data_IF_198092678011
#
_entry.id   IF_198092678011
#
_cell.length_a   1.000
_cell.length_b   1.000
_cell.length_c   1.000
_cell.angle_alpha   90.00
_cell.angle_beta   90.00
_cell.angle_gamma   90.00
#
_symmetry.space_group_name_H-M   'P 1'
#
loop_
_entity.id
_entity.type
_entity.pdbx_description
1 polymer ?
#
# COMPACT_ATOMS: atom_id res chain seq x y z
N UNK A 1 15.55 -1.36 16.22
CA UNK A 1 15.33 -0.14 16.08
C UNK A 1 14.88 -0.03 14.06
N UNK A 2 13.37 0.63 14.81
CA UNK A 2 12.47 0.64 13.29
C UNK A 2 13.09 1.15 11.83
N UNK A 3 12.40 0.59 11.08
CA UNK A 3 13.79 1.07 9.51
C UNK A 3 12.24 1.55 8.41
N UNK A 4 12.82 2.94 8.25
CA UNK A 4 11.89 2.90 6.77
C UNK A 4 12.32 2.61 5.76
N UNK A 5 11.32 1.80 4.85
CA UNK A 5 11.69 1.74 3.44
C UNK A 5 11.25 1.80 2.21
N UNK A 6 10.25 3.18 2.42
CA UNK A 6 9.86 3.72 1.51
C UNK A 6 9.13 4.75 1.98
N UNK A 7 8.91 6.21 1.82
CA UNK A 7 8.14 7.00 1.87
C UNK A 7 7.81 8.25 0.91
N UNK A 8 6.61 8.99 0.52
CA UNK A 8 5.94 9.73 -0.27
C UNK A 8 5.85 10.89 0.83
N UNK A 9 5.36 12.37 0.07
CA UNK A 9 4.67 13.68 0.92
C UNK A 9 3.58 13.14 1.77
N UNK A 10 2.90 12.09 1.16
CA UNK A 10 1.40 11.54 2.28
C UNK A 10 1.94 10.12 2.90
N UNK A 11 3.09 9.49 3.62
CA UNK A 11 2.94 7.79 3.71
C UNK A 11 4.52 8.15 4.12
N UNK A 12 4.32 6.17 4.42
CA UNK A 12 5.53 5.72 4.88
C UNK A 12 5.10 4.61 5.12
N UNK A 13 6.42 3.21 4.64
CA UNK A 13 6.42 2.19 4.92
C UNK A 13 7.68 1.48 6.18
N UNK A 14 7.06 1.36 7.05
CA UNK A 14 8.22 1.18 7.98
C UNK A 14 8.42 -0.54 8.78
N UNK A 15 9.40 -1.11 8.49
CA UNK A 15 9.46 -2.06 8.99
C UNK A 15 9.81 -2.34 10.63
N UNK A 16 8.70 -2.87 11.82
CA UNK A 16 9.32 -3.14 13.20
C UNK A 16 10.26 -4.36 13.20
N UNK A 17 11.52 -3.69 13.29
CA UNK A 17 12.41 -4.69 13.95
C UNK A 17 12.31 -5.90 15.31
N UNK A 18 11.27 -4.89 16.04
CA UNK A 18 11.15 -5.53 17.46
C UNK A 18 9.44 -6.53 17.51
N UNK A 19 8.81 -6.15 16.27
CA UNK A 19 7.97 -7.04 16.35
C UNK A 19 7.16 -7.83 15.24
N UNK A 20 8.66 -7.92 14.25
CA UNK A 20 8.15 -8.57 12.86
C UNK A 20 7.14 -8.03 12.09
N UNK A 21 6.66 -6.92 11.70
CA UNK A 21 5.45 -6.47 11.17
C UNK A 21 6.19 -5.04 10.52
N UNK A 22 4.99 -5.00 9.21
CA UNK A 22 5.16 -3.68 8.17
C UNK A 22 4.33 -2.87 8.92
N UNK A 23 4.74 -1.72 8.70
CA UNK A 23 3.44 -0.66 9.27
C UNK A 23 3.29 0.34 7.83
N UNK A 24 2.15 0.20 7.29
CA UNK A 24 1.48 1.81 6.28
C UNK A 24 1.23 2.56 7.14
N UNK A 25 1.84 3.69 6.98
CA UNK A 25 0.85 5.38 7.09
C UNK A 25 0.94 6.07 5.96
N UNK A 26 -0.59 6.43 5.86
CA UNK A 26 -0.61 7.12 4.40
C UNK A 26 -1.73 7.59 4.81
N UNK A 27 -1.78 8.92 4.59
CA UNK A 27 -2.36 9.82 5.08
C UNK A 27 -2.75 10.01 6.63
N UNK A 28 -4.70 9.48 6.61
CA UNK A 28 -5.26 8.99 7.91
C UNK A 28 -5.22 7.53 8.50
N UNK A 29 -4.65 6.99 7.33
CA UNK A 29 -4.88 5.60 7.67
C UNK A 29 -3.06 4.73 8.35
N UNK A 30 -3.06 3.97 9.57
CA UNK A 30 -2.58 3.27 9.99
C UNK A 30 -3.13 1.82 9.60
N UNK A 31 -1.76 1.07 8.88
CA UNK A 31 -2.47 -0.64 8.66
C UNK A 31 -1.30 -1.31 9.59
N UNK A 32 -1.16 -1.94 10.04
CA UNK A 32 -0.21 -3.02 10.23
C UNK A 32 -0.48 -4.70 9.47
N UNK A 33 0.81 -4.94 8.79
CA UNK A 33 0.94 -6.11 8.60
C UNK A 33 1.57 -6.97 9.09
N UNK A 34 1.29 -8.47 9.18
CA UNK A 34 2.33 -9.30 8.41
C UNK A 34 3.26 -9.49 7.16
N UNK A 35 4.20 -9.95 7.19
CA UNK A 35 4.56 -10.10 5.58
C UNK A 35 3.82 -10.58 4.46
N UNK A 36 3.29 -12.00 5.09
CA UNK A 36 2.19 -12.23 3.74
C UNK A 36 1.32 -11.58 3.15
N UNK A 37 0.26 -10.99 4.09
CA UNK A 37 -0.37 -9.72 4.41
C UNK A 37 0.16 -7.95 3.87
N UNK A 38 1.09 -7.63 3.78
CA UNK A 38 1.79 -6.87 3.21
C UNK A 38 1.56 -7.24 1.89
N UNK A 39 2.42 -8.44 1.45
CA UNK A 39 2.36 -8.93 0.09
C UNK A 39 0.97 -9.02 -0.79
N UNK A 40 0.36 -9.48 0.18
CA UNK A 40 -1.24 -9.75 -0.27
C UNK A 40 -2.27 -8.29 -0.96
N UNK A 41 -1.79 -7.37 -0.25
CA UNK A 41 -2.13 -6.00 -0.30
C UNK A 41 -1.55 -5.29 -1.55
N UNK A 42 0.17 -5.52 -1.27
CA UNK A 42 0.34 -4.59 -2.37
C UNK A 42 0.21 -5.40 -3.68
N UNK A 43 0.36 -6.24 -3.86
CA UNK A 43 -0.50 -7.34 -5.16
C UNK A 43 -1.95 -6.72 -5.33
N UNK A 44 -2.54 -6.61 -4.50
CA UNK A 44 -3.91 -6.10 -4.34
C UNK A 44 -4.16 -4.83 -4.93
N UNK A 45 -3.47 -3.69 -4.65
CA UNK A 45 -3.18 -2.30 -4.76
C UNK A 45 -2.78 -2.13 -6.17
N UNK A 46 -2.08 -3.06 -6.64
CA UNK A 46 -0.98 -2.81 -7.73
C UNK A 46 -2.49 -3.35 -9.18
N UNK A 47 -2.99 -4.07 -8.94
CA UNK A 47 -3.98 -4.63 -9.99
C UNK A 47 -5.05 -3.85 -9.69
N UNK A 48 -5.34 -2.81 -9.24
CA UNK A 48 -6.14 -2.05 -9.29
C UNK A 48 -6.52 -1.12 -10.33
N UNK A 49 -7.23 -0.72 -11.67
CA UNK A 49 -7.10 0.23 -12.81
C UNK A 49 -8.12 1.48 -11.74
N UNK A 50 -7.33 2.35 -11.63
CA UNK A 50 -7.88 3.83 -11.13
C UNK A 50 -8.50 4.61 -11.83
N UNK A 51 -8.41 4.51 -13.43
CA UNK A 51 -9.22 5.11 -14.06
C UNK A 51 -10.46 4.43 -14.49
N UNK A 52 -10.43 2.90 -14.77
CA UNK A 52 -11.61 2.58 -15.36
C UNK A 52 -12.65 2.80 -13.65
N UNK A 53 -12.07 2.37 -12.78
CA UNK A 53 -12.65 2.66 -10.89
C UNK A 53 -13.45 4.00 -11.04
N UNK A 54 -12.62 4.97 -11.24
CA UNK A 54 -12.83 6.76 -11.53
C UNK A 54 -14.30 6.64 -12.40
N UNK A 55 -14.32 6.16 -13.74
CA UNK A 55 -15.22 6.85 -14.68
C UNK A 55 -16.86 5.65 -13.85
N UNK A 56 -15.96 4.20 -13.15
CA UNK A 56 -17.70 3.39 -13.28
C UNK A 56 -18.18 3.47 -11.62
N UNK A 57 -17.92 4.65 -11.44
CA UNK A 57 -18.02 5.47 -10.11
C UNK A 57 -18.31 6.69 -9.94
N UNK A 58 -18.26 7.44 -11.18
CA UNK A 58 -18.92 8.92 -11.01
C UNK A 58 -19.65 9.35 -10.79
N UNK A 59 -20.92 8.44 -10.66
CA UNK A 59 -22.29 9.37 -10.52
C UNK A 59 -22.01 8.43 -8.57
N UNK A 60 -21.46 8.14 -7.69
CA UNK A 60 -20.71 7.92 -6.54
C UNK A 60 -21.61 9.16 -5.63
N UNK A 61 -21.79 9.00 -4.63
CA UNK A 61 -22.10 9.98 -4.02
C UNK A 61 -20.77 10.83 -2.71
N UNK A 62 -19.76 9.65 -3.01
CA UNK A 62 -18.42 9.42 -2.50
C UNK A 62 -17.35 11.11 -3.63
N UNK A 63 -16.96 11.84 -3.20
CA UNK A 63 -15.62 12.62 -3.47
C UNK A 63 -14.58 11.81 -4.02
N UNK A 64 -14.26 10.79 -3.02
CA UNK A 64 -13.84 10.22 -4.00
C UNK A 64 -14.30 8.60 -4.65
N UNK A 65 -13.56 8.15 -6.21
CA UNK A 65 -13.77 7.83 -6.69
C UNK A 65 -13.71 5.84 -6.82
N UNK A 66 -12.38 5.91 -6.07
CA UNK A 66 -11.95 4.46 -5.84
C UNK A 66 -12.20 3.72 -4.80
N UNK A 67 -12.75 2.64 -4.71
CA UNK A 67 -13.10 2.55 -3.53
C UNK A 67 -12.28 0.59 -3.12
N UNK A 68 -11.52 1.06 -2.04
CA UNK A 68 -10.76 -0.32 -1.71
C UNK A 68 -11.72 -0.84 -0.21
N UNK A 69 -11.37 -2.56 -0.70
CA UNK A 69 -12.06 -2.76 1.03
C UNK A 69 -10.80 -3.55 1.53
N UNK A 70 -10.66 -2.74 2.75
CA UNK A 70 -9.53 -3.23 3.83
C UNK A 70 -10.44 -5.15 3.69
N UNK A 71 -9.69 -5.74 5.30
CA UNK A 71 -9.78 -7.02 5.95
C UNK A 71 -10.86 -6.29 7.50
N UNK A 72 -11.91 -6.04 6.92
CA UNK A 72 -13.11 -5.17 7.96
C UNK A 72 -14.27 -5.37 7.03
N UNK A 73 -15.28 -5.61 7.46
CA UNK A 73 -16.47 -5.58 6.90
C UNK A 73 -17.53 -4.24 7.21
N UNK A 74 -16.76 -3.18 7.82
CA UNK A 74 -17.25 -2.27 7.76
C UNK A 74 -16.13 -1.05 7.24
N UNK A 75 -15.47 -1.09 6.49
CA UNK A 75 -14.21 -0.16 6.40
C UNK A 75 -13.98 -0.28 5.02
N UNK A 76 -14.16 0.45 4.46
CA UNK A 76 -13.79 0.87 3.04
C UNK A 76 -12.40 2.06 3.17
N UNK A 77 -11.80 1.74 2.34
CA UNK A 77 -10.64 3.41 2.11
C UNK A 77 -11.28 4.07 0.71
N UNK A 78 -11.15 5.02 0.64
CA UNK A 78 -11.85 6.07 -0.66
C UNK A 78 -10.56 6.50 -1.24
N UNK A 79 -9.95 6.14 -2.03
CA UNK A 79 -9.40 7.09 -2.94
C UNK A 79 -9.47 8.00 -4.33
N UNK A 80 -8.73 9.12 -4.37
CA UNK A 80 -8.46 9.62 -6.10
C UNK A 80 -7.49 9.20 -6.64
N UNK A 81 -7.69 9.33 -7.70
CA UNK A 81 -6.52 8.88 -8.29
C UNK A 81 -5.16 8.97 -8.77
N UNK A 82 -4.93 10.29 -7.58
CA UNK A 82 -3.41 10.90 -6.90
C UNK A 82 -2.91 10.14 -6.32
N UNK A 83 -3.85 9.74 -5.08
CA UNK A 83 -3.86 8.76 -3.53
C UNK A 83 -3.35 7.61 -4.01
N UNK A 84 -4.17 7.03 -5.59
CA UNK A 84 -3.76 5.29 -5.49
C UNK A 84 -2.57 5.23 -6.16
N UNK A 85 -2.04 6.27 -7.27
CA UNK A 85 -1.04 6.31 -7.84
C UNK A 85 0.35 6.29 -6.91
N UNK A 86 -0.63 7.42 -5.53
CA UNK A 86 1.02 7.67 -4.55
C UNK A 86 1.06 6.64 -3.62
N UNK A 87 0.09 5.67 -3.31
CA UNK A 87 0.21 4.43 -2.61
C UNK A 87 0.55 3.37 -3.38
N UNK A 88 0.51 3.38 -4.78
CA UNK A 88 1.05 2.22 -5.35
C UNK A 88 2.72 2.75 -5.63
N UNK A 89 2.96 3.66 -5.57
CA UNK A 89 4.89 4.46 -5.68
C UNK A 89 4.69 3.65 -3.86
N UNK A 90 4.41 3.88 -2.97
CA UNK A 90 4.91 3.78 -1.73
C UNK A 90 4.99 1.78 -1.52
N UNK A 91 3.89 1.57 -1.98
CA UNK A 91 4.34 0.32 -2.14
C UNK A 91 5.33 -0.61 -3.11
N UNK A 92 5.25 -0.16 -4.25
CA UNK A 92 6.04 -0.66 -5.19
C UNK A 92 7.04 0.67 -5.52
N UNK A 93 8.34 0.68 -4.81
CA UNK A 93 9.46 1.70 -5.07
C UNK A 93 9.80 1.20 -6.41
N UNK A 94 10.49 2.46 -6.93
CA UNK A 94 10.99 2.25 -8.16
C UNK A 94 12.48 1.38 -8.06
N UNK A 95 12.62 0.19 -8.15
CA UNK A 95 14.20 0.51 -8.33
C UNK A 95 14.63 0.58 -9.59
N UNK A 96 15.63 1.12 -9.85
CA UNK A 96 16.01 1.61 -10.93
C UNK A 96 16.12 0.42 -12.02
N UNK A 97 15.96 -0.05 -12.99
CA UNK A 97 15.58 -1.03 -13.61
C UNK A 97 15.16 -2.03 -13.51
N UNK A 98 13.67 -2.08 -13.79
CA UNK A 98 12.93 -3.14 -14.91
C UNK A 98 12.27 -4.50 -14.39
N UNK A 99 12.27 -3.93 -12.61
CA UNK A 99 12.27 -5.91 -12.27
C UNK A 99 11.29 -5.53 -10.77
N UNK A 100 10.18 -5.90 -10.85
CA UNK A 100 9.02 -5.18 -10.01
C UNK A 100 9.77 -6.65 -8.82
N UNK A 101 10.13 -6.46 -8.37
CA UNK A 101 10.63 -7.81 -7.11
C UNK A 101 10.04 -7.40 -5.59
N UNK A 102 9.05 -8.40 -5.43
CA UNK A 102 8.57 -8.67 -4.30
C UNK A 102 9.96 -9.55 -3.93
N UNK A 103 11.37 -8.88 -3.18
CA UNK A 103 12.25 -9.67 -2.99
C UNK A 103 11.83 -10.23 -1.53
N UNK A 104 11.95 -12.09 -2.13
CA UNK A 104 11.95 -13.03 -0.52
C UNK A 104 13.24 -12.62 0.60
N UNK A 105 13.76 -11.13 0.49
CA UNK A 105 14.70 -10.88 1.36
C UNK A 105 14.73 -10.47 2.25
N UNK A 106 13.97 -10.42 3.08
CA UNK A 106 13.36 -10.30 4.86
C UNK A 106 14.16 -11.54 5.24
N UNK A 107 15.00 -12.59 4.41
CA UNK A 107 15.44 -13.92 4.93
C UNK A 107 17.36 -13.82 5.17
N UNK A 108 17.65 -12.42 4.99
CA UNK A 108 19.23 -11.95 5.31
C UNK A 108 19.21 -11.11 5.88
N UNK A 109 19.97 -11.84 6.99
CA UNK A 109 20.67 -11.22 8.21
C UNK A 109 20.55 -11.09 9.43
N UNK A 110 20.16 -12.36 9.99
CA UNK A 110 20.21 -12.46 11.31
C UNK A 110 21.65 -13.01 11.61
N UNK A 111 23.17 -12.89 11.38
CA UNK A 111 24.11 -13.38 11.83
C UNK A 111 24.74 -12.13 12.71
#
# INVERSE_FOLDING_TARGET
MNKTLNHTANGKIIICTNCNKIFLEFNNLFIKFTDDEYHAFADYVGKIDGKYWHSKNARSVFSRKIIISVNSKNINVLLSIAELNELKTLLFPKLNNNRMYFTDSYKVSLN
#
